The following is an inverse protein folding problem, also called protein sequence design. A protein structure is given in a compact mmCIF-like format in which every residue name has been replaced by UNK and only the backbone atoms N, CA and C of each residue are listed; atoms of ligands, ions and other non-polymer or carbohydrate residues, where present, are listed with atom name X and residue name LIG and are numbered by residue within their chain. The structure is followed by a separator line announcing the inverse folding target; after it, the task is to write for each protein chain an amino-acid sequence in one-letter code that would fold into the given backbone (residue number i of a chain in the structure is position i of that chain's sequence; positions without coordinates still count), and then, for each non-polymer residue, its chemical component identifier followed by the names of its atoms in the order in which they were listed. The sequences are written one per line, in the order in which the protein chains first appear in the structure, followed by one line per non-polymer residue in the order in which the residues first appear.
data_IF_569277221324
#
_entry.id   IF_569277221324
#
_cell.length_a   1.000
_cell.length_b   1.000
_cell.length_c   1.000
_cell.angle_alpha   90.00
_cell.angle_beta   90.00
_cell.angle_gamma   90.00
#
_symmetry.space_group_name_H-M   'P 1'
#
loop_
_entity.id
_entity.type
_entity.pdbx_description
1 polymer ?
#
# COMPACT_ATOMS: atom_id res chain seq x y z
N UNK A 1 -92.80 -19.43 18.67
CA UNK A 1 -91.73 -19.71 19.02
C UNK A 1 -91.04 -18.34 17.86
N UNK A 2 -90.32 -17.70 18.32
CA UNK A 2 -89.51 -16.66 17.63
C UNK A 2 -89.82 -15.48 16.15
N UNK A 3 -90.19 -14.90 16.55
CA UNK A 3 -89.31 -13.91 16.40
C UNK A 3 -89.06 -13.00 14.79
N UNK A 4 -89.28 -11.97 15.07
CA UNK A 4 -89.03 -10.64 14.24
C UNK A 4 -87.77 -10.74 13.37
N UNK A 5 -87.97 -10.03 12.11
CA UNK A 5 -88.37 -8.46 11.40
C UNK A 5 -87.05 -7.46 11.29
N UNK A 6 -87.34 -7.45 10.00
CA UNK A 6 -86.23 -5.83 9.74
C UNK A 6 -85.11 -6.35 8.95
N UNK A 7 -84.97 -6.00 7.26
CA UNK A 7 -84.50 -4.57 6.88
C UNK A 7 -82.86 -5.21 6.37
N UNK A 8 -83.37 -4.77 5.34
CA UNK A 8 -82.24 -4.18 4.03
C UNK A 8 -80.90 -3.12 4.89
N UNK A 9 -80.28 -3.74 3.66
CA UNK A 9 -78.93 -2.75 2.95
C UNK A 9 -78.74 -3.22 1.26
N UNK A 10 -78.54 -2.20 0.76
CA UNK A 10 -77.98 -2.49 -0.45
C UNK A 10 -76.06 -2.78 -0.12
N UNK A 11 -76.27 -3.45 -1.41
CA UNK A 11 -74.25 -4.26 -1.47
C UNK A 11 -73.75 -3.30 -1.90
N UNK A 12 -72.82 -2.61 -2.12
CA UNK A 12 -71.94 -1.51 -2.46
C UNK A 12 -70.63 -2.77 -3.06
N UNK A 13 -70.59 -3.02 -4.24
CA UNK A 13 -69.74 -3.42 -4.80
C UNK A 13 -68.42 -3.15 -4.51
N UNK A 14 -67.04 -3.18 -3.73
CA UNK A 14 -66.05 -3.01 -3.65
C UNK A 14 -64.76 -3.08 -4.88
N UNK A 15 -64.80 -1.59 -5.09
CA UNK A 15 -63.20 -1.56 -5.65
C UNK A 15 -62.16 -1.95 -4.97
N UNK A 16 -61.42 -2.84 -5.59
CA UNK A 16 -60.24 -3.58 -5.47
C UNK A 16 -59.46 -2.53 -6.32
N UNK A 17 -58.52 -1.85 -5.18
CA UNK A 17 -57.38 -0.74 -5.60
C UNK A 17 -56.39 -1.83 -5.44
N UNK A 18 -55.98 -2.30 -6.43
CA UNK A 18 -54.49 -3.21 -6.71
C UNK A 18 -53.93 -2.06 -6.47
N UNK A 19 -53.02 -2.20 -5.20
CA UNK A 19 -51.43 -0.82 -5.23
C UNK A 19 -50.60 -1.93 -5.40
N UNK A 20 -49.92 -1.61 -6.38
CA UNK A 20 -48.73 -2.23 -7.40
C UNK A 20 -47.63 -1.72 -6.24
N UNK A 21 -47.02 -2.18 -5.67
CA UNK A 21 -46.16 -1.86 -4.65
C UNK A 21 -45.41 -2.27 -5.65
N UNK A 22 -44.23 -1.06 -6.31
CA UNK A 22 -43.38 -0.95 -7.04
C UNK A 22 -42.38 -1.39 -5.62
N UNK A 23 -41.56 -2.63 -5.99
CA UNK A 23 -40.62 -2.83 -5.33
C UNK A 23 -39.19 -1.97 -6.36
N UNK A 24 -39.31 -0.46 -5.11
CA UNK A 24 -38.32 0.34 -5.67
C UNK A 24 -36.48 -0.38 -5.57
N UNK A 25 -36.16 -0.88 -6.62
CA UNK A 25 -34.32 -0.92 -6.84
C UNK A 25 -34.04 -0.40 -6.70
N UNK A 26 -33.58 -0.06 -5.33
CA UNK A 26 -32.69 1.49 -4.99
C UNK A 26 -31.22 1.21 -5.74
N UNK A 27 -31.63 1.66 -6.65
CA UNK A 27 -30.15 2.35 -7.29
C UNK A 27 -29.29 3.78 -6.79
N UNK A 28 -28.73 3.29 -6.19
CA UNK A 28 -28.06 4.40 -5.48
C UNK A 28 -27.56 5.44 -7.17
N UNK A 29 -27.56 6.79 -6.59
CA UNK A 29 -27.56 7.75 -7.78
C UNK A 29 -25.83 7.89 -8.13
N UNK A 30 -25.69 7.86 -9.68
CA UNK A 30 -24.60 7.50 -9.96
C UNK A 30 -23.46 9.25 -8.91
N UNK A 31 -22.18 8.67 -8.35
CA UNK A 31 -22.09 9.83 -8.15
C UNK A 31 -21.30 10.97 -9.03
N UNK A 32 -21.73 12.34 -8.90
CA UNK A 32 -21.05 13.63 -9.57
C UNK A 32 -19.83 13.32 -9.67
N UNK A 33 -19.56 12.94 -11.20
CA UNK A 33 -17.52 13.34 -11.69
C UNK A 33 -17.96 14.66 -12.14
N UNK A 34 -16.96 15.20 -11.89
CA UNK A 34 -15.82 16.54 -12.80
C UNK A 34 -15.94 16.43 -14.10
N UNK A 35 -16.57 16.92 -15.08
CA UNK A 35 -16.81 16.90 -16.69
C UNK A 35 -15.47 16.88 -17.06
N UNK A 36 -14.49 17.70 -16.99
CA UNK A 36 -12.82 17.59 -17.61
C UNK A 36 -12.24 17.44 -15.80
N UNK A 37 -11.63 16.69 -15.45
CA UNK A 37 -10.86 16.44 -14.37
C UNK A 37 -9.47 17.44 -14.47
N UNK A 38 -9.35 18.49 -14.21
CA UNK A 38 -8.33 19.33 -14.36
C UNK A 38 -7.54 18.75 -12.86
N UNK A 39 -6.20 18.77 -12.83
CA UNK A 39 -5.56 18.42 -12.12
C UNK A 39 -5.81 19.59 -10.35
N UNK A 40 -6.09 20.59 -10.50
CA UNK A 40 -6.29 21.82 -9.80
C UNK A 40 -7.65 21.53 -9.54
N UNK A 41 -8.64 21.33 -10.35
CA UNK A 41 -10.22 21.11 -9.58
C UNK A 41 -10.47 19.97 -8.84
N UNK A 42 -9.40 19.03 -9.21
CA UNK A 42 -9.63 17.70 -8.30
C UNK A 42 -8.82 17.77 -7.29
N UNK A 43 -8.25 17.96 -7.28
CA UNK A 43 -7.10 18.69 -5.84
C UNK A 43 -8.03 19.29 -5.06
N UNK A 44 -8.26 20.50 -5.55
CA UNK A 44 -9.15 21.41 -4.47
C UNK A 44 -10.63 20.66 -3.84
N UNK A 45 -10.90 19.70 -4.98
CA UNK A 45 -11.86 18.23 -3.90
C UNK A 45 -11.62 17.75 -2.95
N UNK A 46 -10.08 17.55 -3.43
CA UNK A 46 -9.74 16.51 -2.23
C UNK A 46 -9.33 17.42 -0.84
N UNK A 47 -8.83 18.46 -1.21
CA UNK A 47 -8.76 19.15 -0.10
C UNK A 47 -9.59 20.17 1.07
N UNK A 48 -11.10 19.47 0.44
CA UNK A 48 -12.31 20.06 1.10
C UNK A 48 -12.57 19.26 2.10
N UNK A 49 -13.55 19.80 3.32
CA UNK A 49 -13.89 18.89 4.34
C UNK A 49 -15.26 17.84 3.60
N UNK A 50 -15.36 17.69 2.41
CA UNK A 50 -16.14 16.74 1.58
C UNK A 50 -15.92 15.50 1.22
N UNK A 51 -14.41 15.62 1.84
CA UNK A 51 -13.40 14.54 0.43
C UNK A 51 -13.22 13.49 0.92
N UNK A 52 -13.33 13.38 1.74
CA UNK A 52 -13.27 11.94 2.39
C UNK A 52 -15.10 11.27 2.25
N UNK A 53 -16.53 12.10 1.76
CA UNK A 53 -17.82 11.43 1.53
C UNK A 53 -17.64 11.10 -0.44
N UNK A 54 -17.04 12.11 -0.69
CA UNK A 54 -16.68 12.27 -1.88
C UNK A 54 -15.90 10.96 -2.59
N UNK A 55 -14.93 10.54 -1.83
CA UNK A 55 -13.88 9.70 -1.95
C UNK A 55 -14.83 8.12 -1.80
N UNK A 56 -15.42 8.55 -0.52
CA UNK A 56 -16.21 7.28 -0.36
C UNK A 56 -17.44 7.11 -1.09
N UNK A 57 -18.47 7.95 -1.71
CA UNK A 57 -19.42 7.69 -2.78
C UNK A 57 -18.40 6.67 -3.94
N UNK A 58 -17.69 7.77 -4.58
CA UNK A 58 -16.84 6.99 -5.98
C UNK A 58 -16.32 5.53 -5.33
N UNK A 59 -16.19 5.09 -4.40
CA UNK A 59 -15.14 3.83 -4.24
C UNK A 59 -16.76 3.07 -4.31
N UNK A 60 -17.93 3.25 -3.51
CA UNK A 60 -18.42 2.29 -3.06
C UNK A 60 -19.78 2.47 -4.42
N UNK A 61 -19.57 3.69 -4.27
CA UNK A 61 -20.31 2.82 -6.29
C UNK A 61 -20.59 1.72 -6.69
N UNK A 62 -21.57 1.17 -7.77
CA UNK A 62 -20.93 0.21 -8.48
C UNK A 62 -20.84 0.83 -9.87
N UNK A 63 -20.06 0.76 -10.06
CA UNK A 63 -19.69 1.29 -12.01
C UNK A 63 -20.11 0.41 -12.70
N UNK A 64 -20.13 0.89 -14.15
CA UNK A 64 -20.54 -0.34 -14.99
C UNK A 64 -19.46 -0.50 -15.82
N UNK A 65 -18.37 0.24 -15.56
CA UNK A 65 -16.62 0.07 -16.32
C UNK A 65 -15.89 0.27 -15.16
N UNK A 66 -16.10 -1.00 -13.95
CA UNK A 66 -15.26 -1.57 -12.65
C UNK A 66 -14.56 -0.38 -12.39
N UNK A 67 -14.89 0.96 -12.23
CA UNK A 67 -14.64 1.95 -11.69
C UNK A 67 -13.48 3.18 -12.33
N UNK A 68 -13.09 2.53 -13.52
CA UNK A 68 -12.10 3.30 -14.78
C UNK A 68 -12.52 5.04 -15.06
N UNK A 69 -14.01 5.33 -15.07
CA UNK A 69 -14.08 6.66 -15.13
C UNK A 69 -13.55 7.20 -14.05
N UNK A 70 -14.41 7.10 -12.76
CA UNK A 70 -13.53 7.51 -11.25
C UNK A 70 -11.83 7.46 -11.13
N UNK A 71 -11.20 6.41 -11.75
CA UNK A 71 -9.74 6.18 -11.44
C UNK A 71 -9.27 7.74 -12.25
N UNK A 72 -9.98 8.10 -13.73
CA UNK A 72 -9.26 8.88 -14.17
C UNK A 72 -9.18 10.32 -13.49
N UNK A 73 -9.46 10.28 -12.35
CA UNK A 73 -9.41 11.70 -11.59
C UNK A 73 -8.08 11.98 -10.74
N UNK A 74 -7.41 10.79 -10.76
CA UNK A 74 -6.11 10.13 -9.79
C UNK A 74 -5.09 10.15 -10.72
N UNK A 75 -4.61 9.83 -11.80
CA UNK A 75 -3.94 9.05 -12.75
C UNK A 75 -2.59 10.37 -13.24
N UNK A 76 -3.37 11.86 -12.76
CA UNK A 76 -2.09 12.72 -12.80
C UNK A 76 -1.18 12.60 -11.79
N UNK A 77 -1.45 12.50 -10.55
CA UNK A 77 -0.80 12.60 -9.45
C UNK A 77 0.71 11.98 -9.66
N UNK A 78 0.91 10.83 -10.30
CA UNK A 78 1.90 10.24 -9.89
C UNK A 78 3.20 11.07 -10.75
N UNK A 79 2.94 11.74 -12.20
CA UNK A 79 3.36 12.61 -12.61
C UNK A 79 3.77 13.45 -11.73
N UNK A 80 2.65 14.44 -11.35
CA UNK A 80 3.29 15.52 -10.81
C UNK A 80 3.76 15.51 -9.36
N UNK A 81 4.30 13.83 -8.74
CA UNK A 81 4.86 14.09 -7.49
C UNK A 81 6.66 13.77 -8.09
N UNK A 82 6.58 13.84 -9.41
CA UNK A 82 7.97 13.47 -9.33
C UNK A 82 8.38 15.08 -10.42
N UNK A 83 7.14 16.04 -10.57
CA UNK A 83 7.88 17.38 -11.31
C UNK A 83 8.52 17.75 -10.63
N UNK A 84 9.38 18.64 -10.98
CA UNK A 84 10.82 19.70 -11.11
C UNK A 84 9.65 21.20 -10.35
N UNK A 85 8.26 21.07 -10.77
CA UNK A 85 7.61 21.97 -10.54
C UNK A 85 7.13 22.11 -8.98
N UNK A 86 7.66 22.96 -8.14
CA UNK A 86 7.19 22.80 -6.41
C UNK A 86 5.79 22.93 -6.33
N UNK A 87 4.99 23.55 -7.41
CA UNK A 87 3.58 23.80 -7.29
C UNK A 87 2.71 22.47 -7.37
N UNK A 88 2.96 21.92 -8.72
CA UNK A 88 2.73 20.78 -8.90
C UNK A 88 2.83 19.80 -7.77
N UNK A 89 3.80 19.56 -7.53
CA UNK A 89 4.50 18.42 -6.29
C UNK A 89 3.75 18.56 -5.41
N UNK A 90 3.59 19.55 -4.91
CA UNK A 90 2.57 19.81 -3.57
C UNK A 90 1.37 19.46 -3.74
N UNK A 91 0.53 20.34 -4.52
CA UNK A 91 -1.27 19.64 -5.01
C UNK A 91 -0.68 17.90 -4.89
N UNK A 92 -0.04 17.11 -5.92
CA UNK A 92 0.13 15.76 -6.06
C UNK A 92 0.26 15.15 -4.22
N UNK A 93 0.99 15.98 -3.70
CA UNK A 93 1.26 15.21 -1.88
C UNK A 93 0.07 15.34 -1.44
N UNK A 94 -1.15 16.47 -1.28
CA UNK A 94 -1.73 17.34 -0.69
C UNK A 94 -3.00 15.86 -1.83
N UNK A 95 -3.25 15.49 -2.29
CA UNK A 95 -4.02 14.88 -3.16
C UNK A 95 -4.03 13.52 -2.65
N UNK A 96 -2.72 12.97 -2.59
CA UNK A 96 -2.94 11.42 -2.47
C UNK A 96 -2.79 11.44 -0.59
N UNK A 97 -2.57 12.59 0.01
CA UNK A 97 -2.69 12.39 1.28
C UNK A 97 -4.23 12.36 1.93
N UNK A 98 -5.23 12.88 1.02
CA UNK A 98 -6.12 13.21 1.06
C UNK A 98 -6.97 11.48 1.23
N UNK A 99 -6.49 10.84 0.03
CA UNK A 99 -6.67 9.36 -0.45
C UNK A 99 -6.12 8.43 0.55
N UNK A 100 -4.81 8.48 1.31
CA UNK A 100 -4.28 7.86 2.26
C UNK A 100 -5.53 7.73 3.15
N UNK A 101 -5.54 9.26 4.02
CA UNK A 101 -6.37 9.69 4.93
C UNK A 101 -7.82 8.53 5.06
N UNK A 102 -8.37 9.08 3.94
CA UNK A 102 -9.57 8.51 3.26
C UNK A 102 -9.64 6.47 3.56
N UNK A 103 -8.50 5.86 3.36
CA UNK A 103 -8.23 4.83 3.64
C UNK A 103 -8.31 4.02 5.31
N UNK A 104 -7.81 5.41 5.63
CA UNK A 104 -7.10 5.06 7.14
C UNK A 104 -8.46 5.21 8.06
N UNK A 105 -9.50 6.33 7.62
CA UNK A 105 -10.70 6.32 8.27
C UNK A 105 -11.34 5.38 7.85
N UNK A 106 -11.77 5.14 6.38
CA UNK A 106 -13.13 4.03 5.54
C UNK A 106 -12.23 2.44 5.69
N UNK A 107 -11.27 2.31 6.49
CA UNK A 107 -10.40 1.02 6.19
C UNK A 107 -11.83 -0.42 6.53
N UNK A 108 -12.82 -0.36 7.52
CA UNK A 108 -13.31 -1.51 7.54
C UNK A 108 -14.84 -1.44 6.61
N UNK A 109 -15.27 -0.04 6.38
CA UNK A 109 -16.50 -0.17 5.18
C UNK A 109 -15.70 -0.53 3.85
N UNK A 110 -14.18 -0.42 3.53
CA UNK A 110 -13.38 -0.34 2.39
C UNK A 110 -13.23 -2.19 2.14
N UNK A 111 -12.78 -2.66 2.88
CA UNK A 111 -12.65 -4.13 3.50
C UNK A 111 -13.68 -5.54 3.27
N UNK A 112 -15.22 -4.45 3.99
CA UNK A 112 -16.19 -5.27 3.71
C UNK A 112 -17.84 -4.67 3.86
N UNK A 113 -17.73 -4.35 2.15
CA UNK A 113 -18.94 -3.56 1.93
C UNK A 113 -19.99 -4.17 2.34
N UNK A 114 -21.12 -4.47 3.00
CA UNK A 114 -22.60 -5.01 2.50
C UNK A 114 -23.18 -4.47 1.61
N UNK A 115 -24.06 -5.73 0.53
CA UNK A 115 -24.54 -5.15 -0.42
C UNK A 115 -25.58 -6.02 -0.75
N UNK A 116 -26.82 -6.48 -1.51
CA UNK A 116 -28.11 -7.23 -1.71
C UNK A 116 -29.02 -7.08 -0.72
N UNK A 117 -30.08 -7.82 -0.61
CA UNK A 117 -31.28 -7.95 0.08
C UNK A 117 -30.85 -8.56 1.67
N UNK A 118 -30.99 -7.09 2.35
CA UNK A 118 -30.56 -7.10 3.46
C UNK A 118 -29.32 -6.80 4.07
N UNK A 119 -28.16 -6.41 2.92
CA UNK A 119 -26.75 -6.67 3.42
C UNK A 119 -26.05 -8.19 3.60
N UNK A 120 -26.60 -8.67 2.78
CA UNK A 120 -26.18 -10.33 2.93
C UNK A 120 -24.86 -10.86 2.04
N UNK A 121 -24.69 -10.01 1.18
CA UNK A 121 -23.52 -10.29 0.30
C UNK A 121 -22.81 -8.84 0.50
N UNK A 122 -20.92 -9.45 0.57
CA UNK A 122 -19.70 -9.04 0.87
C UNK A 122 -19.02 -9.00 0.12
N UNK A 123 -18.65 -7.26 -0.25
CA UNK A 123 -17.30 -7.50 -0.97
C UNK A 123 -16.31 -6.59 -1.11
N UNK A 124 -15.06 -6.68 -1.41
CA UNK A 124 -14.05 -5.32 -0.84
C UNK A 124 -14.08 -4.17 -2.00
N UNK A 125 -13.46 -3.57 -2.10
CA UNK A 125 -13.43 -2.20 -2.63
C UNK A 125 -12.46 -2.55 -3.96
N UNK A 126 -11.68 -3.76 -4.03
CA UNK A 126 -10.58 -4.11 -5.10
C UNK A 126 -11.52 -4.94 -5.68
N UNK A 127 -12.30 -5.51 -5.12
CA UNK A 127 -13.44 -6.52 -5.76
C UNK A 127 -14.29 -5.96 -6.64
N UNK A 128 -15.00 -4.76 -5.68
CA UNK A 128 -16.05 -4.05 -6.53
C UNK A 128 -15.84 -3.35 -7.94
N UNK A 129 -14.53 -2.15 -7.70
CA UNK A 129 -13.79 -1.72 -8.56
C UNK A 129 -11.92 -1.19 -8.72
N UNK A 130 -11.97 -2.28 -9.28
CA UNK A 130 -10.30 -2.41 -9.47
C UNK A 130 -9.37 -1.58 -10.07
N UNK A 131 -10.39 -0.80 -10.84
CA UNK A 131 -9.88 0.00 -11.96
C UNK A 131 -9.23 1.36 -10.91
N UNK A 132 -10.25 1.87 -10.23
CA UNK A 132 -10.17 2.50 -9.16
C UNK A 132 -9.08 2.38 -7.86
N UNK A 133 -9.00 0.79 -7.81
CA UNK A 133 -7.75 0.50 -6.61
C UNK A 133 -6.85 1.06 -6.86
N UNK A 134 -6.73 0.53 -8.42
CA UNK A 134 -5.48 0.94 -9.26
C UNK A 134 -4.35 2.10 -9.22
N UNK A 135 -5.78 2.70 -9.75
CA UNK A 135 -5.37 4.21 -9.69
C UNK A 135 -5.05 4.81 -8.78
N UNK A 136 -5.62 4.31 -7.09
CA UNK A 136 -5.38 4.70 -6.04
C UNK A 136 -3.78 4.35 -5.48
N UNK A 137 -3.06 2.93 -6.07
CA UNK A 137 -2.09 2.57 -5.53
C UNK A 137 -1.06 3.24 -6.18
N UNK A 138 -1.32 3.71 -8.07
CA UNK A 138 -0.39 4.37 -8.42
C UNK A 138 -0.09 5.72 -7.92
N UNK A 139 -1.61 6.57 -7.59
CA UNK A 139 -1.45 7.92 -7.12
C UNK A 139 -0.49 7.86 -5.78
N UNK A 140 -0.62 6.80 -4.75
CA UNK A 140 0.15 6.55 -3.66
C UNK A 140 1.46 5.85 -3.66
N UNK A 141 1.79 5.26 -4.64
CA UNK A 141 2.98 4.64 -5.04
C UNK A 141 4.43 6.12 -4.69
N UNK A 142 4.28 7.04 -5.36
CA UNK A 142 5.21 8.01 -5.36
C UNK A 142 5.59 8.27 -3.68
N UNK A 143 4.67 8.01 -2.63
CA UNK A 143 4.46 8.71 -0.98
C UNK A 143 4.84 7.74 -0.43
N UNK A 144 4.97 6.31 -0.37
CA UNK A 144 5.29 5.42 0.03
C UNK A 144 6.26 5.66 1.10
N UNK A 145 7.65 6.22 0.97
CA UNK A 145 8.37 6.74 2.00
C UNK A 145 7.96 7.73 3.14
N UNK A 146 6.63 8.67 3.17
CA UNK A 146 5.89 9.12 3.67
C UNK A 146 5.12 8.12 4.62
N UNK A 147 4.49 7.92 4.20
CA UNK A 147 3.99 5.97 5.35
C UNK A 147 4.50 5.43 6.08
N UNK A 148 5.91 5.41 5.86
CA UNK A 148 7.36 4.92 6.52
C UNK A 148 7.91 5.97 7.08
N UNK A 149 7.42 7.42 7.54
CA UNK A 149 7.88 8.45 8.06
C UNK A 149 9.30 8.95 7.70
N UNK A 150 9.82 9.10 6.18
CA UNK A 150 10.45 9.50 5.10
C UNK A 150 9.92 10.73 4.32
N UNK A 151 9.78 11.77 4.79
CA UNK A 151 9.46 12.97 4.26
C UNK A 151 10.51 13.79 3.23
N UNK A 152 11.99 13.26 2.81
CA UNK A 152 12.69 13.90 2.15
C UNK A 152 11.70 13.99 0.83
N UNK A 153 11.14 13.45 -0.23
CA UNK A 153 10.25 13.51 -1.14
C UNK A 153 8.98 13.44 -1.18
N UNK A 154 8.40 13.88 -0.33
CA UNK A 154 6.66 13.78 -0.04
C UNK A 154 6.31 15.33 0.08
N UNK A 155 6.70 16.17 -0.36
CA UNK A 155 6.00 17.47 -0.52
C UNK A 155 4.51 17.45 -1.03
N UNK A 156 4.35 18.16 0.03
CA UNK A 156 2.35 18.17 0.72
C UNK A 156 1.72 17.05 0.64
N UNK A 157 2.44 15.79 0.97
CA UNK A 157 1.87 14.58 1.89
C UNK A 157 2.49 14.95 3.34
N UNK A 158 1.22 15.16 3.99
CA UNK A 158 1.36 15.37 5.58
C UNK A 158 1.32 13.80 6.30
N UNK A 159 2.40 13.68 6.79
CA UNK A 159 3.22 12.29 7.56
C UNK A 159 1.67 11.61 8.80
N UNK A 160 1.67 10.98 8.91
CA UNK A 160 0.78 10.15 10.02
C UNK A 160 1.64 10.52 11.48
N UNK A 161 1.78 11.43 12.01
CA UNK A 161 2.39 11.78 12.92
C UNK A 161 1.19 11.48 14.13
N UNK A 162 2.31 10.88 15.37
CA UNK A 162 3.55 10.40 15.60
C UNK A 162 3.59 9.00 14.68
N UNK A 163 5.15 9.22 14.14
CA UNK A 163 5.89 8.66 13.64
C UNK A 163 6.19 6.90 14.26
N UNK A 164 6.02 6.90 15.66
CA UNK A 164 6.32 5.57 15.72
C UNK A 164 4.52 4.96 16.17
N UNK A 165 3.79 5.71 15.57
CA UNK A 165 1.90 5.10 15.42
C UNK A 165 1.86 5.36 13.57
N UNK A 166 2.45 5.87 13.41
CA UNK A 166 2.21 5.67 11.32
C UNK A 166 2.14 4.37 11.05
N UNK A 167 2.46 3.65 11.88
CA UNK A 167 2.74 2.32 11.18
C UNK A 167 1.18 1.46 11.07
N UNK A 168 0.08 2.15 11.69
CA UNK A 168 -0.89 1.42 11.77
C UNK A 168 -2.02 1.96 10.67
N UNK A 169 -2.07 3.24 10.77
CA UNK A 169 -2.30 4.03 9.25
C UNK A 169 -1.85 3.45 7.69
N UNK A 170 -0.26 3.03 7.62
CA UNK A 170 0.32 2.81 6.48
C UNK A 170 0.02 1.27 6.42
N UNK A 171 -0.62 0.10 7.63
CA UNK A 171 -1.11 -0.84 7.13
C UNK A 171 -2.26 -0.73 6.37
N UNK A 172 -3.25 0.03 7.06
CA UNK A 172 -4.68 0.38 6.50
C UNK A 172 -4.70 0.63 5.02
N UNK A 173 -3.39 2.02 4.40
CA UNK A 173 -3.20 1.86 2.74
C UNK A 173 -3.21 0.46 2.63
N UNK A 174 -2.20 -0.10 3.03
CA UNK A 174 -1.44 -1.29 2.46
C UNK A 174 -2.86 -2.28 1.91
N UNK A 175 -3.68 -2.70 3.19
CA UNK A 175 -4.41 -3.56 3.31
C UNK A 175 -5.99 -3.81 2.14
N UNK A 176 -6.32 -1.98 2.29
CA UNK A 176 -7.29 -1.29 1.36
C UNK A 176 -6.42 -1.68 -0.05
N UNK A 177 -5.32 -1.67 -0.45
CA UNK A 177 -4.96 -1.25 -1.92
C UNK A 177 -4.52 -2.98 -1.83
N UNK A 178 -4.54 -3.82 -1.22
CA UNK A 178 -4.30 -5.44 -1.47
C UNK A 178 -5.61 -5.94 -2.01
N UNK A 179 -6.74 -5.46 -1.77
CA UNK A 179 -7.93 -5.54 -1.67
C UNK A 179 -8.36 -5.98 -3.58
N UNK A 180 -7.33 -5.69 -4.25
CA UNK A 180 -7.21 -5.74 -5.79
C UNK A 180 -5.37 -6.31 -6.37
N UNK A 181 -5.40 -7.44 -7.01
CA UNK A 181 -4.23 -8.63 -6.61
C UNK A 181 -2.99 -7.62 -7.62
N UNK A 182 -3.48 -6.97 -8.68
CA UNK A 182 -2.67 -6.37 -9.77
C UNK A 182 -2.32 -4.86 -8.60
N UNK A 183 -3.22 -4.41 -8.23
CA UNK A 183 -2.86 -2.96 -7.56
C UNK A 183 -1.76 -3.13 -6.25
N UNK A 184 -2.08 -4.23 -5.67
CA UNK A 184 -0.98 -5.02 -4.57
C UNK A 184 0.23 -5.42 -5.41
N UNK A 185 0.05 -6.05 -6.72
CA UNK A 185 1.64 -6.02 -7.18
C UNK A 185 2.06 -4.92 -8.09
N UNK A 186 1.17 -3.74 -8.33
CA UNK A 186 2.45 -2.75 -8.72
C UNK A 186 2.92 -1.94 -7.08
N UNK A 187 1.79 -2.18 -6.31
CA UNK A 187 2.50 -1.27 -5.11
C UNK A 187 3.32 -1.34 -4.44
N UNK A 188 3.72 -3.16 -4.09
CA UNK A 188 4.55 -4.00 -3.59
C UNK A 188 6.05 -3.78 -4.33
N UNK A 189 5.65 -3.56 -5.41
CA UNK A 189 6.81 -3.59 -6.92
C UNK A 189 7.78 -2.14 -6.21
N UNK A 190 7.16 -1.10 -6.49
CA UNK A 190 7.18 0.50 -6.07
C UNK A 190 7.86 0.40 -4.40
N UNK A 191 7.54 -0.68 -3.52
CA UNK A 191 8.00 -0.64 -2.44
C UNK A 191 9.37 -1.08 -2.39
N UNK A 192 9.66 -2.07 -3.04
CA UNK A 192 10.86 -2.83 -3.01
C UNK A 192 11.79 -2.01 -3.63
N UNK A 193 11.57 -1.53 -4.65
CA UNK A 193 12.35 -0.48 -5.64
C UNK A 193 13.14 0.61 -4.57
N UNK A 194 11.81 1.24 -3.46
CA UNK A 194 12.21 2.01 -3.02
C UNK A 194 12.95 1.73 -1.57
N UNK A 195 12.71 0.56 -0.84
CA UNK A 195 13.82 -0.06 -0.31
C UNK A 195 15.10 -0.77 -0.56
N UNK A 196 15.22 -0.81 -2.13
CA UNK A 196 16.62 -1.25 -2.84
C UNK A 196 17.34 0.41 -3.07
N UNK A 197 16.38 1.46 -3.26
CA UNK A 197 17.42 2.63 -2.86
C UNK A 197 17.77 2.96 -1.99
N UNK A 198 17.01 2.77 -0.52
CA UNK A 198 17.50 2.74 0.84
C UNK A 198 19.02 2.13 1.25
N UNK A 199 18.87 0.83 0.73
CA UNK A 199 20.23 0.25 1.03
C UNK A 199 20.64 0.47 0.23
N UNK A 200 20.84 0.68 -1.27
CA UNK A 200 21.98 1.32 -1.93
C UNK A 200 22.46 2.85 -1.62
N UNK A 201 21.54 3.76 -0.99
CA UNK A 201 22.22 5.04 -0.40
C UNK A 201 22.91 4.65 0.82
N UNK A 202 22.35 3.78 1.53
CA UNK A 202 23.35 3.53 2.94
C UNK A 202 25.39 2.29 2.32
N UNK A 203 24.56 1.87 1.46
CA UNK A 203 25.98 1.37 0.86
C UNK A 203 26.97 1.91 0.27
N UNK A 204 26.18 2.86 -0.33
CA UNK A 204 27.12 4.47 -1.09
C UNK A 204 28.02 4.99 -0.38
N UNK A 205 27.26 5.28 0.96
CA UNK A 205 27.68 6.39 2.05
C UNK A 205 28.65 5.36 3.26
N UNK A 206 29.91 6.44 2.79
CA UNK A 206 31.25 5.64 4.04
C UNK A 206 31.29 6.01 5.51
N UNK A 207 31.27 5.36 6.15
CA UNK A 207 31.25 5.31 7.66
C UNK A 207 31.75 6.30 8.16
N UNK A 208 32.38 7.16 7.39
CA UNK A 208 33.35 8.06 8.08
C UNK A 208 32.68 10.00 7.49
N UNK A 209 31.42 9.45 6.80
CA UNK A 209 30.72 10.25 6.43
C UNK A 209 29.71 10.84 7.41
N UNK A 210 29.41 12.29 7.76
CA UNK A 210 27.99 12.92 7.97
C UNK A 210 26.78 12.57 7.84
N UNK A 211 27.06 11.78 6.73
CA UNK A 211 25.27 11.22 6.11
C UNK A 211 25.09 9.88 6.56
N UNK A 212 25.91 9.17 6.82
CA UNK A 212 26.30 7.68 8.04
C UNK A 212 24.60 7.37 8.17
N UNK A 213 24.14 8.63 9.47
CA UNK A 213 22.90 8.63 10.25
C UNK A 213 21.93 8.78 9.70
N UNK A 214 21.79 9.69 8.33
CA UNK A 214 20.75 9.56 7.48
C UNK A 214 20.62 8.89 6.48
N UNK A 215 21.45 8.04 6.41
CA UNK A 215 21.33 6.96 5.37
C UNK A 215 21.02 5.31 5.79
N UNK A 216 21.29 5.41 7.48
CA UNK A 216 20.98 4.50 8.52
C UNK A 216 19.55 5.00 8.48
N UNK A 217 18.64 5.68 8.72
CA UNK A 217 17.94 6.36 8.63
C UNK A 217 16.15 5.34 7.65
N UNK A 218 17.21 5.40 6.63
CA UNK A 218 17.07 4.65 5.20
C UNK A 218 16.74 3.60 5.24
N UNK A 219 17.52 2.49 5.99
CA UNK A 219 17.44 1.16 6.65
C UNK A 219 16.27 1.11 7.56
N UNK A 220 16.05 2.10 8.64
CA UNK A 220 14.71 2.20 9.40
C UNK A 220 13.48 2.21 8.56
N UNK A 221 13.53 2.87 7.21
CA UNK A 221 12.13 2.97 6.42
C UNK A 221 12.14 1.93 5.62
N UNK A 222 13.39 1.15 5.33
CA UNK A 222 13.30 -0.32 4.53
C UNK A 222 12.87 -1.46 5.03
N UNK A 223 13.24 -1.59 6.54
CA UNK A 223 12.56 -2.23 7.17
C UNK A 223 11.37 -2.27 7.16
N UNK A 224 10.31 -1.41 7.85
CA UNK A 224 9.50 -0.29 7.94
C UNK A 224 8.58 -1.22 6.56
N UNK A 225 8.77 -0.78 5.29
CA UNK A 225 8.61 -1.60 4.17
C UNK A 225 8.66 -2.82 4.37
N UNK A 226 9.62 -3.30 4.27
CA UNK A 226 9.50 -4.96 4.53
C UNK A 226 8.44 -5.29 5.31
N UNK A 227 8.00 -5.07 6.98
CA UNK A 227 7.53 -5.73 7.54
C UNK A 227 5.51 -5.02 6.66
N UNK A 228 5.58 -3.97 6.20
CA UNK A 228 4.24 -3.75 5.76
C UNK A 228 4.12 -4.98 4.37
N UNK A 229 4.91 -5.03 3.65
CA UNK A 229 4.84 -5.96 2.63
C UNK A 229 4.21 -7.34 3.11
N UNK A 230 5.37 -7.83 4.04
CA UNK A 230 4.90 -8.90 5.01
C UNK A 230 3.46 -9.64 5.64
N UNK A 231 2.71 -7.77 6.17
CA UNK A 231 1.69 -8.10 6.45
C UNK A 231 0.21 -8.10 5.64
N UNK A 232 0.79 -7.81 3.91
CA UNK A 232 -0.09 -7.65 3.14
C UNK A 232 0.17 -9.17 2.62
N UNK A 233 1.10 -9.34 2.48
CA UNK A 233 1.06 -10.85 1.69
C UNK A 233 0.83 -11.92 2.40
N UNK A 234 0.79 -11.76 4.29
CA UNK A 234 -0.26 -12.83 4.87
C UNK A 234 -1.90 -12.57 4.47
N UNK A 235 -2.26 -11.71 4.04
CA UNK A 235 -3.69 -11.79 3.71
C UNK A 235 -4.10 -11.63 2.07
N UNK A 236 -2.97 -12.34 1.25
CA UNK A 236 -3.54 -12.32 0.08
C UNK A 236 -2.22 -13.87 -0.20
N UNK A 237 -3.15 -14.42 -0.66
CA UNK A 237 -3.06 -15.74 -1.41
C UNK A 237 -1.99 -15.44 -2.43
N UNK A 238 -2.23 -14.49 -3.50
CA UNK A 238 -1.23 -14.20 -4.85
C UNK A 238 -0.31 -13.89 -4.28
N UNK A 239 0.23 -13.53 -2.80
CA UNK A 239 1.64 -12.86 -2.91
C UNK A 239 2.52 -13.82 -2.40
N UNK A 240 3.66 -13.47 -2.57
CA UNK A 240 4.96 -14.41 -2.17
C UNK A 240 5.31 -14.15 -0.51
N UNK A 241 5.24 -14.77 -0.35
CA UNK A 241 5.10 -14.81 1.71
C UNK A 241 6.41 -13.69 1.55
N UNK A 242 6.87 -13.11 2.77
CA UNK A 242 8.26 -12.45 3.06
C UNK A 242 9.42 -13.42 4.07
N UNK A 243 10.01 -13.72 3.72
CA UNK A 243 11.30 -14.15 4.29
C UNK A 243 12.72 -13.35 5.00
N UNK A 244 12.14 -13.18 6.25
CA UNK A 244 13.28 -11.62 6.33
C UNK A 244 14.27 -12.25 6.41
N UNK A 245 15.11 -13.36 7.02
CA UNK A 245 16.81 -13.86 6.41
C UNK A 245 16.68 -13.93 5.05
N UNK A 246 16.22 -14.10 4.28
CA UNK A 246 16.21 -13.58 2.91
C UNK A 246 16.45 -12.01 2.50
N UNK A 247 15.51 -11.41 2.77
CA UNK A 247 15.50 -10.47 2.23
C UNK A 247 16.82 -9.08 3.41
N UNK A 248 17.20 -9.99 4.31
CA UNK A 248 18.50 -9.37 5.42
C UNK A 248 19.67 -9.95 4.67
N UNK A 249 19.83 -10.77 4.02
CA UNK A 249 20.78 -11.46 2.95
C UNK A 249 20.91 -10.37 2.07
N UNK A 250 19.94 -10.34 0.87
CA UNK A 250 19.33 -9.03 -0.07
C UNK A 250 20.83 -7.73 0.57
N UNK A 251 19.94 -7.31 1.59
CA UNK A 251 20.25 -6.19 2.33
C UNK A 251 22.01 -6.15 2.75
N UNK A 252 22.48 -7.35 3.31
CA UNK A 252 24.00 -7.74 3.41
C UNK A 252 24.78 -8.25 2.30
N UNK A 253 24.20 -8.55 1.17
CA UNK A 253 24.85 -8.55 -0.24
C UNK A 253 25.32 -6.96 -0.93
N UNK A 254 24.30 -6.10 -0.85
CA UNK A 254 23.98 -4.88 -0.99
C UNK A 254 25.36 -4.24 -0.40
N UNK A 255 25.02 -4.22 0.45
CA UNK A 255 26.12 -3.26 1.40
C UNK A 255 28.03 -4.17 1.49
N UNK A 256 27.83 -5.60 1.65
CA UNK A 256 29.04 -6.29 1.28
C UNK A 256 30.09 -6.14 -0.06
N UNK A 257 28.87 -5.98 -0.91
CA UNK A 257 29.59 -5.51 -2.42
C UNK A 257 30.51 -3.79 -2.44
N UNK A 258 29.26 -3.25 -1.74
CA UNK A 258 30.27 -1.85 -1.77
C UNK A 258 31.40 -1.81 -0.57
N UNK A 259 31.38 -2.62 -0.02
CA UNK A 259 32.84 -2.95 1.21
C UNK A 259 33.70 -3.38 0.39
N UNK A 260 33.52 -4.04 -0.18
CA UNK A 260 34.76 -5.02 -1.04
C UNK A 260 34.90 -4.39 -2.16
N UNK A 261 34.01 -3.16 -3.02
CA UNK A 261 34.69 -2.27 -3.64
C UNK A 261 35.66 -1.30 -3.08
N UNK A 262 35.64 -1.08 -2.03
CA UNK A 262 36.80 -0.21 -1.36
C UNK A 262 37.69 -1.11 -0.77
N UNK A 263 37.79 -2.07 -0.10
CA UNK A 263 38.67 -2.48 0.38
C UNK A 263 38.69 -3.99 -0.02
N UNK A 264 40.00 -4.74 -0.98
CA UNK A 264 39.99 -5.76 -1.42
C UNK A 264 40.48 -7.25 -0.55
N UNK A 265 40.60 -6.66 1.25
CA UNK A 265 40.74 -7.55 1.92
C UNK A 265 39.31 -8.38 2.15
N UNK A 266 38.99 -9.36 2.14
CA UNK A 266 38.03 -10.41 2.28
C UNK A 266 38.34 -11.49 2.74
N UNK A 267 37.57 -12.01 4.23
CA UNK A 267 37.48 -13.59 4.65
C UNK A 267 36.06 -14.00 4.00
N UNK A 268 35.71 -13.64 2.72
CA UNK A 268 34.41 -14.18 2.30
C UNK A 268 35.51 -15.46 1.47
N UNK A 269 34.85 -16.69 1.65
CA UNK A 269 35.18 -17.58 0.76
C UNK A 269 35.31 -17.33 -1.00
N UNK A 270 36.41 -17.50 -1.71
CA UNK A 270 36.63 -17.37 -3.02
C UNK A 270 35.47 -18.35 -4.17
N UNK A 271 34.79 -18.93 -3.73
CA UNK A 271 33.92 -19.98 -4.46
C UNK A 271 32.35 -19.35 -4.08
N UNK A 272 32.56 -18.03 -3.18
CA UNK A 272 31.41 -17.21 -3.74
C UNK A 272 31.53 -16.09 -4.36
N UNK A 273 32.57 -16.14 -5.11
CA UNK A 273 32.85 -15.29 -6.39
C UNK A 273 32.79 -15.92 -7.95
N UNK A 274 32.09 -15.11 -8.75
CA UNK A 274 31.87 -15.46 -9.55
C UNK A 274 32.41 -14.14 -10.43
N UNK A 275 33.64 -14.30 -11.42
CA UNK A 275 33.87 -13.54 -12.76
C UNK A 275 34.36 -12.41 -12.14
N UNK A 276 35.25 -12.36 -10.47
CA UNK A 276 35.89 -11.60 -10.25
C UNK A 276 34.90 -10.42 -9.47
N UNK A 277 33.32 -10.96 -9.36
CA UNK A 277 32.39 -10.34 -8.09
C UNK A 277 31.57 -11.40 -7.58
N UNK A 278 31.05 -10.49 -6.51
CA UNK A 278 30.65 -11.41 -4.96
C UNK A 278 29.27 -11.91 -5.94
N UNK A 279 28.83 -13.67 -6.50
CA UNK A 279 27.42 -13.79 -6.41
C UNK A 279 26.29 -13.35 -5.73
N UNK A 280 24.99 -12.63 -6.41
CA UNK A 280 23.86 -12.46 -5.71
C UNK A 280 23.28 -13.33 -4.97
N UNK A 281 22.67 -12.84 -3.81
CA UNK A 281 21.86 -14.86 -3.45
C UNK A 281 21.52 -15.23 -4.07
N UNK A 282 20.61 -15.14 -5.01
CA UNK A 282 19.48 -16.18 -5.95
C UNK A 282 20.68 -16.33 -6.76
N UNK A 283 21.80 -16.12 -7.30
CA UNK A 283 22.71 -17.06 -7.75
C UNK A 283 23.43 -18.21 -7.38
N UNK A 284 24.05 -17.45 -5.73
CA UNK A 284 24.41 -18.92 -4.82
C UNK A 284 22.73 -19.63 -4.66
N UNK A 285 22.30 -19.60 -4.43
CA UNK A 285 20.85 -20.32 -4.56
C UNK A 285 20.87 -21.29 -5.61
N UNK A 286 20.89 -20.74 -6.67
CA UNK A 286 20.75 -21.36 -8.04
C UNK A 286 21.89 -22.47 -8.27
N UNK A 287 22.99 -22.07 -8.14
CA UNK A 287 24.55 -22.86 -8.42
C UNK A 287 24.77 -23.94 -7.27
N UNK A 288 24.65 -22.65 -6.13
CA UNK A 288 24.97 -24.23 -4.45
C UNK A 288 24.31 -24.95 -4.09
N UNK A 289 23.28 -24.01 -3.76
CA UNK A 289 22.44 -24.58 -3.06
C UNK A 289 22.11 -24.65 -1.88
N UNK A 290 20.75 -24.68 -1.06
CA UNK A 290 20.39 -23.73 0.33
C UNK A 290 21.30 -24.00 0.92
N UNK A 291 22.18 -25.43 1.51
CA UNK A 291 23.52 -25.36 1.92
C UNK A 291 24.34 -24.17 2.20
N UNK A 292 24.60 -24.16 0.91
CA UNK A 292 25.46 -22.92 0.46
C UNK A 292 25.09 -21.57 0.86
N UNK A 293 23.52 -21.05 0.65
CA UNK A 293 23.24 -20.01 0.75
C UNK A 293 23.23 -19.61 1.93
N UNK A 294 23.25 -20.81 3.19
CA UNK A 294 23.31 -20.37 4.64
C UNK A 294 24.83 -20.06 5.16
N UNK A 295 25.66 -20.84 4.51
CA UNK A 295 26.81 -20.27 4.53
C UNK A 295 27.26 -19.03 3.78
N UNK A 296 26.69 -18.68 3.01
CA UNK A 296 26.61 -17.60 2.17
C UNK A 296 26.33 -16.25 3.18
N UNK A 297 25.13 -16.19 3.82
CA UNK A 297 24.35 -15.36 4.53
C UNK A 297 25.59 -15.39 6.11
N UNK A 298 26.00 -16.41 6.46
CA UNK A 298 26.90 -16.14 7.38
C UNK A 298 28.66 -15.35 7.01
N UNK A 299 28.87 -15.81 6.22
CA UNK A 299 29.68 -14.87 5.72
C UNK A 299 29.59 -13.41 5.48
N UNK A 300 28.71 -13.27 4.61
CA UNK A 300 28.06 -11.47 5.17
C UNK A 300 28.27 -11.16 6.09
N UNK A 301 27.45 -11.97 7.06
CA UNK A 301 27.35 -11.22 8.43
C UNK A 301 28.61 -11.09 8.79
N UNK A 302 29.77 -12.01 8.90
CA UNK A 302 31.32 -12.29 9.09
C UNK A 302 31.28 -10.77 8.80
N UNK A 303 31.73 -10.25 7.50
CA UNK A 303 32.33 -9.45 6.56
C UNK A 303 31.82 -8.32 7.63
N UNK A 304 30.45 -8.12 7.42
CA UNK A 304 30.03 -6.82 7.74
C UNK A 304 30.50 -6.54 9.23
N UNK A 305 30.18 -7.23 10.10
CA UNK A 305 30.68 -7.50 11.72
C UNK A 305 32.51 -6.48 11.76
N UNK A 306 32.68 -7.20 10.78
CA UNK A 306 34.63 -6.66 10.85
C UNK A 306 34.18 -4.97 10.62
N UNK A 307 33.67 -4.70 9.93
CA UNK A 307 33.50 -3.68 9.36
C UNK A 307 32.69 -2.64 10.11
N UNK A 308 32.29 -3.35 11.24
CA UNK A 308 30.84 -2.56 12.21
C UNK A 308 29.81 -1.65 11.36
N UNK A 309 29.41 -2.65 10.54
CA UNK A 309 27.99 -2.38 9.91
C UNK A 309 26.62 -3.51 9.76
N UNK A 310 26.87 -4.38 10.52
CA UNK A 310 26.18 -5.73 10.62
C UNK A 310 24.70 -5.19 11.60
N UNK A 311 25.24 -4.12 12.57
CA UNK A 311 24.67 -3.33 13.86
C UNK A 311 23.66 -2.75 13.03
N UNK A 312 23.91 -1.94 12.19
CA UNK A 312 23.20 -1.54 11.58
C UNK A 312 21.81 -2.15 10.77
N UNK A 313 22.14 -3.38 9.86
CA UNK A 313 21.39 -4.55 9.26
C UNK A 313 19.88 -4.90 10.24
N UNK A 314 21.10 -5.77 11.54
CA UNK A 314 19.84 -6.21 12.46
C UNK A 314 18.94 -5.04 13.50
N UNK A 315 19.25 -4.06 13.62
CA UNK A 315 18.47 -2.85 14.55
C UNK A 315 17.49 -2.20 13.44
N UNK A 316 17.77 -1.78 12.18
CA UNK A 316 17.44 -1.18 11.54
C UNK A 316 16.61 -1.92 10.46
N UNK A 317 16.92 -3.15 10.14
CA UNK A 317 16.30 -3.91 9.09
C UNK A 317 15.19 -4.86 9.66
N UNK A 318 15.76 -5.63 10.53
CA UNK A 318 15.58 -7.01 10.83
C UNK A 318 14.58 -6.56 12.04
N UNK A 319 14.94 -5.97 13.06
CA UNK A 319 13.94 -5.47 14.69
C UNK A 319 13.22 -4.79 13.73
N UNK A 320 13.31 -3.90 12.72
CA UNK A 320 11.85 -2.81 12.48
C UNK A 320 11.00 -3.35 11.88
N UNK A 321 11.42 -4.83 10.99
CA UNK A 321 10.43 -5.68 10.31
C UNK A 321 10.07 -6.59 11.42
N UNK A 322 10.31 -6.80 12.39
CA UNK A 322 9.74 -7.95 13.34
C UNK A 322 9.01 -6.71 13.87
N UNK A 323 8.92 -5.40 14.19
CA UNK A 323 8.12 -4.73 14.76
C UNK A 323 7.11 -4.22 14.25
N UNK A 324 6.91 -4.27 12.88
CA UNK A 324 6.17 -3.69 12.16
C UNK A 324 4.62 -5.12 11.58
N UNK A 325 5.76 -6.39 11.51
CA UNK A 325 5.21 -7.49 11.29
C UNK A 325 4.17 -8.08 12.42
N UNK A 326 5.41 -8.02 13.10
CA UNK A 326 4.72 -8.70 15.10
C UNK A 326 3.49 -7.90 15.22
N UNK A 327 3.34 -6.78 14.85
CA UNK A 327 2.13 -5.58 15.61
C UNK A 327 1.11 -6.07 14.44
N UNK A 328 0.59 -7.26 13.37
CA UNK A 328 -0.42 -7.17 12.64
C UNK A 328 -1.22 -8.51 13.31
#
# INVERSE_FOLDING_TARGET
MIDVKLSGKIARALALSAVLVSAGCGTESEPALPQRPDPSQVAAMLSNADANEFLYSISTYEWDDDGARAAELFQWIPSSATSADAQSAQLAGEAAHAIAAFFVDRNQQLLDMSSGLFGRDHTTVGARNPELVRSFADALAPFQGALVCDDRNARGFDLFEPCGDALLPAQSVFTVIGTDAEAAGTFCDAARARIRSYVQTFADTGLDSPDIYPAAQGLTHAGSLLGLLAVTAAKHDGLPPIDIEREATEVRYTIATAVLARHSDSNVPAWFFADGSLMTPEEVQQKLGEAAYREYSSALIHLLRQNNLETFVDHNVIDQFETVAGNS
#
